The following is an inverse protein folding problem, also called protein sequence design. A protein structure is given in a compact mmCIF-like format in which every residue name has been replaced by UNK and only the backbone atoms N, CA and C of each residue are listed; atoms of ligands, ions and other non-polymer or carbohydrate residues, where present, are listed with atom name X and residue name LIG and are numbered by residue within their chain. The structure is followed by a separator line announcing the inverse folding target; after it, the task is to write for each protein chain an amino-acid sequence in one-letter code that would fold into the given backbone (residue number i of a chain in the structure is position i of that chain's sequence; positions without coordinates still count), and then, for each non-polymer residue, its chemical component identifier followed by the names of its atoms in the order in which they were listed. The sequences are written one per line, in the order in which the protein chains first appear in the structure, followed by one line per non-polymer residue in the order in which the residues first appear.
data_IF_076837282181
#
_entry.id   IF_076837282181
#
_cell.length_a   1.000
_cell.length_b   1.000
_cell.length_c   1.000
_cell.angle_alpha   90.00
_cell.angle_beta   90.00
_cell.angle_gamma   90.00
#
_symmetry.space_group_name_H-M   'P 1'
#
loop_
_entity.id
_entity.type
_entity.pdbx_description
1 polymer ?
#
# COMPACT_ATOMS: atom_id res chain seq x y z
N UNK A 1 20.30 30.91 6.79
CA UNK A 1 19.32 30.74 7.89
C UNK A 1 19.78 29.14 7.91
N UNK A 2 19.78 28.90 9.31
CA UNK A 2 20.27 27.89 9.87
C UNK A 2 18.64 27.18 10.35
N UNK A 3 18.71 25.85 9.92
CA UNK A 3 17.70 24.86 10.49
C UNK A 3 17.24 24.15 11.06
N UNK A 4 16.16 24.19 12.33
CA UNK A 4 15.85 23.57 13.54
C UNK A 4 14.56 22.64 13.03
N UNK A 5 14.28 21.71 14.02
CA UNK A 5 13.11 21.13 14.28
C UNK A 5 12.50 20.68 13.14
N UNK A 6 13.28 19.98 12.39
CA UNK A 6 12.97 19.03 11.40
C UNK A 6 12.54 17.93 11.17
N UNK A 7 11.35 17.62 10.84
CA UNK A 7 10.72 16.59 10.57
C UNK A 7 10.50 16.47 8.93
N UNK A 8 9.71 14.72 8.46
CA UNK A 8 9.22 14.42 7.27
C UNK A 8 8.22 15.05 6.71
N UNK A 9 7.44 16.60 7.36
CA UNK A 9 6.44 17.46 6.71
C UNK A 9 6.46 18.89 6.94
N UNK A 10 7.74 19.05 7.89
CA UNK A 10 7.55 20.57 8.15
C UNK A 10 8.96 20.78 8.54
N UNK A 11 9.81 22.14 9.21
CA UNK A 11 10.86 21.87 9.86
C UNK A 11 10.68 23.74 10.12
N UNK A 12 11.44 24.26 10.95
CA UNK A 12 11.65 25.23 11.35
C UNK A 12 13.20 26.40 10.81
N UNK A 13 13.27 27.85 10.47
CA UNK A 13 14.56 28.52 9.95
C UNK A 13 14.47 29.56 10.65
N UNK A 14 15.67 30.20 11.12
CA UNK A 14 16.14 31.20 11.69
C UNK A 14 16.80 31.89 11.05
N UNK A 15 16.21 33.34 11.10
CA UNK A 15 17.40 34.52 9.84
C UNK A 15 17.40 35.58 11.09
N UNK A 16 18.55 36.00 10.62
CA UNK A 16 18.92 37.67 11.52
C UNK A 16 17.94 38.68 10.61
N UNK A 17 17.51 39.40 11.74
CA UNK A 17 16.20 40.53 11.33
C UNK A 17 17.18 41.22 10.19
N UNK A 18 18.33 42.00 10.07
CA UNK A 18 19.23 42.32 9.05
C UNK A 18 19.15 42.19 8.03
N UNK A 19 18.96 40.59 7.88
CA UNK A 19 19.66 40.18 6.45
C UNK A 19 17.81 39.28 6.10
N UNK A 20 16.63 39.63 6.69
CA UNK A 20 15.65 38.88 6.87
C UNK A 20 15.09 38.83 5.81
N UNK A 21 14.44 37.94 4.85
CA UNK A 21 13.79 37.78 3.78
C UNK A 21 12.69 36.94 3.38
N UNK A 22 12.28 35.75 4.56
CA UNK A 22 11.51 35.32 4.21
C UNK A 22 9.84 35.99 5.04
N UNK A 23 8.89 35.61 4.37
CA UNK A 23 7.43 36.32 4.64
C UNK A 23 6.45 35.62 4.97
N UNK A 24 5.55 35.27 5.67
CA UNK A 24 4.61 34.57 6.20
C UNK A 24 3.57 34.67 4.87
N UNK A 25 3.17 33.16 4.28
CA UNK A 25 2.89 32.79 3.11
C UNK A 25 2.98 32.92 1.72
N UNK A 26 4.61 33.28 1.89
CA UNK A 26 6.02 33.35 0.85
C UNK A 26 6.04 31.46 0.61
N UNK A 27 5.76 31.18 -0.79
CA UNK A 27 6.28 30.16 -1.49
C UNK A 27 7.69 29.80 -1.98
N UNK A 28 8.57 28.84 -1.80
CA UNK A 28 9.66 28.54 -1.83
C UNK A 28 9.82 27.72 -3.03
N UNK A 29 9.68 27.74 -4.24
CA UNK A 29 10.00 26.86 -5.47
C UNK A 29 11.07 25.81 -4.99
N UNK A 30 11.84 26.20 -5.07
CA UNK A 30 12.96 25.38 -4.71
C UNK A 30 13.39 25.49 -3.66
N UNK A 31 13.75 24.80 -2.54
CA UNK A 31 14.20 24.98 -1.63
C UNK A 31 15.59 24.20 -0.80
N UNK A 32 17.02 23.65 -1.08
CA UNK A 32 17.72 23.00 -0.58
C UNK A 32 17.81 23.47 1.33
N UNK A 33 17.58 21.68 1.88
CA UNK A 33 18.02 21.41 3.56
C UNK A 33 19.13 20.74 3.31
N UNK A 34 19.96 21.30 3.44
CA UNK A 34 21.20 20.76 3.76
C UNK A 34 21.76 20.64 5.10
N UNK A 35 21.91 19.02 5.77
CA UNK A 35 22.48 18.61 7.08
C UNK A 35 23.82 17.88 6.83
N UNK A 36 24.47 18.37 7.41
CA UNK A 36 25.97 17.96 7.68
C UNK A 36 26.70 17.96 5.98
N UNK A 37 27.60 17.20 5.43
CA UNK A 37 28.44 17.74 4.51
C UNK A 37 27.80 17.45 3.22
N UNK A 38 27.60 15.75 3.72
CA UNK A 38 27.18 15.20 2.21
C UNK A 38 25.25 15.19 1.97
N UNK A 39 24.80 15.94 2.97
CA UNK A 39 22.89 14.88 3.02
C UNK A 39 22.43 16.75 2.32
N UNK A 40 21.91 16.74 0.85
CA UNK A 40 21.17 17.40 0.91
C UNK A 40 19.84 16.89 0.38
N UNK A 41 19.01 17.98 0.76
CA UNK A 41 17.59 17.30 -0.01
C UNK A 41 16.85 18.27 -0.47
N UNK A 42 16.46 17.94 -1.55
CA UNK A 42 15.05 19.66 -2.69
C UNK A 42 13.80 19.34 -2.39
N UNK A 43 12.69 20.07 -1.77
CA UNK A 43 11.73 20.61 -1.67
C UNK A 43 11.24 21.65 -1.92
N UNK A 44 9.82 21.38 -2.55
CA UNK A 44 9.33 22.98 -2.23
C UNK A 44 8.70 22.93 -1.75
N UNK A 45 8.50 24.64 -0.65
CA UNK A 45 7.98 24.70 1.02
C UNK A 45 7.39 26.14 1.03
N UNK A 46 6.66 26.31 2.46
CA UNK A 46 5.84 28.05 2.51
C UNK A 46 6.24 28.35 3.55
N UNK A 47 6.35 29.16 4.06
CA UNK A 47 6.24 29.94 4.98
C UNK A 47 4.98 29.90 5.42
N UNK A 48 4.79 28.69 7.00
CA UNK A 48 3.60 29.24 7.73
C UNK A 48 3.49 30.55 8.52
N UNK A 49 4.61 30.33 9.19
CA UNK A 49 4.32 31.34 10.48
C UNK A 49 5.85 32.05 10.68
N UNK A 50 5.88 33.04 11.19
CA UNK A 50 7.28 34.24 11.37
C UNK A 50 6.66 34.67 12.55
N UNK A 51 7.59 34.02 13.44
CA UNK A 51 7.87 35.16 14.90
C UNK A 51 9.27 35.74 14.88
N UNK A 52 8.84 37.13 15.61
CA UNK A 52 10.46 37.80 15.90
C UNK A 52 10.74 37.80 17.12
N UNK A 53 12.31 37.64 17.90
CA UNK A 53 12.26 37.25 18.76
C UNK A 53 13.78 37.88 19.32
N UNK A 54 13.74 38.13 20.64
CA UNK A 54 15.64 38.31 20.52
C UNK A 54 15.85 37.00 21.10
N UNK A 55 17.34 37.08 21.04
CA UNK A 55 18.93 36.07 21.11
C UNK A 55 19.29 36.16 22.59
N UNK A 56 20.04 35.37 23.40
CA UNK A 56 20.68 35.41 24.38
C UNK A 56 21.43 36.61 24.69
N UNK A 57 22.16 37.12 23.33
CA UNK A 57 22.95 37.83 22.61
C UNK A 57 22.52 39.70 22.17
N UNK A 58 20.89 39.50 22.97
CA UNK A 58 20.56 40.73 22.10
C UNK A 58 20.49 40.97 20.89
N UNK A 59 20.62 40.04 19.79
CA UNK A 59 20.46 40.27 18.40
C UNK A 59 18.83 39.65 18.14
N UNK A 60 18.26 40.79 17.07
CA UNK A 60 16.83 40.23 16.92
C UNK A 60 17.10 39.40 15.62
N UNK A 61 15.90 38.15 15.94
CA UNK A 61 16.24 36.88 15.08
C UNK A 61 14.55 36.80 14.32
N UNK A 62 14.07 36.34 13.21
CA UNK A 62 12.90 35.79 12.94
C UNK A 62 12.83 34.53 13.00
N UNK A 63 11.95 33.90 13.50
CA UNK A 63 11.98 32.17 13.46
C UNK A 63 10.96 32.01 12.38
N UNK A 64 11.01 31.47 11.24
CA UNK A 64 9.94 31.17 10.44
C UNK A 64 9.63 29.48 10.28
N UNK A 65 8.24 29.52 10.61
CA UNK A 65 7.87 27.84 10.30
C UNK A 65 7.90 27.73 9.00
N UNK A 66 8.17 26.36 8.62
CA UNK A 66 7.87 25.79 7.57
C UNK A 66 7.32 24.61 6.78
N UNK A 67 6.52 24.33 6.14
CA UNK A 67 5.73 23.66 5.48
C UNK A 67 6.27 22.69 4.12
N UNK A 68 6.70 21.55 4.39
CA UNK A 68 7.11 20.74 3.01
C UNK A 68 6.04 20.65 2.23
N UNK A 69 5.50 21.38 0.92
CA UNK A 69 4.48 21.46 -0.16
C UNK A 69 4.59 19.78 -0.74
N UNK A 70 5.71 19.98 -1.58
CA UNK A 70 6.43 18.36 -2.19
C UNK A 70 7.39 18.36 -2.36
N UNK A 71 7.85 16.80 -2.26
CA UNK A 71 9.37 16.32 -2.56
C UNK A 71 9.57 15.10 -3.23
N UNK A 72 10.62 15.28 -4.12
CA UNK A 72 10.85 14.02 -4.46
C UNK A 72 10.70 12.95 -4.22
N UNK A 73 9.94 11.76 -4.11
CA UNK A 73 9.59 10.44 -3.74
C UNK A 73 11.26 10.13 -3.11
N UNK A 74 12.75 9.75 -4.03
CA UNK A 74 13.64 9.49 -3.51
C UNK A 74 14.28 10.38 -2.25
N UNK A 75 14.30 11.52 -2.75
CA UNK A 75 14.51 12.90 -1.29
C UNK A 75 13.67 12.56 -0.21
N UNK A 76 12.03 11.55 -0.58
CA UNK A 76 11.50 11.18 0.88
C UNK A 76 12.15 10.18 1.60
N UNK A 77 12.45 8.93 1.02
CA UNK A 77 13.22 7.96 1.21
C UNK A 77 14.46 8.34 2.14
N UNK A 78 15.06 9.04 1.49
CA UNK A 78 16.64 9.58 2.05
C UNK A 78 16.23 10.61 3.72
N UNK A 79 15.37 11.59 3.46
CA UNK A 79 14.96 12.50 4.85
C UNK A 79 14.44 11.22 5.90
N UNK A 80 13.43 10.27 5.38
CA UNK A 80 13.06 8.91 6.04
C UNK A 80 14.31 8.48 6.51
N UNK A 81 15.10 7.77 5.62
CA UNK A 81 15.96 7.01 6.60
C UNK A 81 16.97 7.81 7.27
N UNK A 82 16.99 9.05 7.46
CA UNK A 82 18.35 10.11 8.50
C UNK A 82 17.37 10.17 9.61
N UNK A 83 15.83 10.49 9.51
CA UNK A 83 14.44 10.94 10.29
C UNK A 83 14.63 9.66 11.75
N UNK A 84 14.24 8.61 10.86
CA UNK A 84 14.27 7.33 11.89
C UNK A 84 15.27 6.25 12.06
N UNK A 85 16.55 6.55 11.77
CA UNK A 85 18.13 6.37 12.36
C UNK A 85 18.22 7.68 14.15
N UNK A 86 18.15 8.26 13.34
CA UNK A 86 17.83 9.67 15.03
C UNK A 86 17.14 8.79 15.76
N UNK A 87 15.77 8.80 15.82
CA UNK A 87 14.90 8.38 16.83
C UNK A 87 15.18 6.64 17.26
N UNK A 88 15.83 5.97 16.38
CA UNK A 88 16.03 4.46 17.00
C UNK A 88 17.29 3.98 15.72
N UNK A 89 18.99 3.75 16.10
CA UNK A 89 19.50 3.56 15.54
C UNK A 89 19.51 2.02 15.06
N UNK A 90 18.41 1.48 15.39
CA UNK A 90 18.46 -0.09 14.51
C UNK A 90 17.06 0.07 13.77
N UNK A 91 16.21 1.14 13.35
CA UNK A 91 15.55 1.34 12.41
C UNK A 91 15.82 1.65 10.88
N UNK A 92 15.67 1.18 10.10
CA UNK A 92 16.53 1.18 8.78
C UNK A 92 15.20 1.61 7.67
N UNK A 93 15.30 2.36 6.66
CA UNK A 93 13.80 2.49 6.10
C UNK A 93 15.22 2.47 4.54
N UNK A 94 14.36 1.50 3.38
CA UNK A 94 15.27 1.23 2.30
C UNK A 94 16.58 1.22 2.27
N UNK A 95 17.21 0.63 3.63
CA UNK A 95 18.63 -0.04 3.39
C UNK A 95 18.93 -0.94 2.60
N UNK A 96 20.36 -0.86 2.32
CA UNK A 96 20.77 -1.95 2.00
C UNK A 96 20.26 -3.33 2.57
N UNK A 97 19.80 -4.66 2.05
CA UNK A 97 19.48 -5.48 2.64
C UNK A 97 20.16 -6.86 2.64
N UNK A 98 20.88 -7.64 3.02
CA UNK A 98 21.63 -8.87 2.83
C UNK A 98 20.57 -9.90 2.31
N UNK A 99 19.87 -10.14 1.03
CA UNK A 99 18.99 -10.62 0.63
C UNK A 99 18.68 -12.45 1.37
N UNK A 100 19.89 -12.87 1.28
CA UNK A 100 20.01 -14.24 1.69
C UNK A 100 19.57 -14.22 3.43
N UNK A 101 19.96 -13.50 4.43
CA UNK A 101 19.85 -13.12 5.25
C UNK A 101 18.23 -12.97 5.49
N UNK A 102 17.63 -12.28 4.89
CA UNK A 102 16.20 -11.64 4.46
C UNK A 102 15.54 -12.70 4.21
N UNK A 103 15.87 -13.69 3.07
CA UNK A 103 15.17 -15.07 2.39
C UNK A 103 14.80 -15.86 3.84
N UNK A 104 16.05 -16.29 4.46
CA UNK A 104 16.47 -17.01 5.66
C UNK A 104 15.39 -16.25 6.86
N UNK A 105 15.32 -15.35 6.94
CA UNK A 105 14.30 -14.51 8.34
C UNK A 105 12.73 -14.86 7.50
N UNK A 106 12.47 -14.87 6.36
CA UNK A 106 11.25 -15.09 6.32
C UNK A 106 11.09 -16.92 6.49
N UNK A 107 11.54 -17.27 6.41
CA UNK A 107 10.99 -18.90 7.11
C UNK A 107 11.01 -19.41 8.25
N UNK A 108 12.07 -18.56 8.92
CA UNK A 108 12.62 -18.65 10.51
C UNK A 108 11.47 -17.88 11.61
N UNK A 109 10.48 -17.33 10.52
CA UNK A 109 9.48 -16.29 11.57
C UNK A 109 7.73 -17.12 10.91
N UNK A 110 8.22 -18.24 9.96
CA UNK A 110 7.26 -18.97 9.37
C UNK A 110 6.02 -17.89 8.19
N UNK A 111 6.07 -16.54 7.66
CA UNK A 111 5.90 -16.14 6.54
C UNK A 111 6.14 -16.99 5.87
N UNK A 112 6.93 -17.58 5.33
CA UNK A 112 7.18 -18.70 4.42
C UNK A 112 6.76 -19.56 4.96
N UNK A 113 5.75 -20.75 4.90
CA UNK A 113 5.05 -21.59 5.23
C UNK A 113 5.49 -22.85 4.31
N UNK A 114 5.22 -24.22 4.78
CA UNK A 114 5.66 -25.08 3.66
C UNK A 114 4.63 -25.20 2.40
N UNK A 115 3.54 -25.13 2.62
CA UNK A 115 2.52 -24.89 1.81
C UNK A 115 2.58 -23.83 0.56
N UNK A 116 3.39 -22.40 1.22
CA UNK A 116 3.18 -21.46 0.40
C UNK A 116 4.45 -21.64 -0.20
N UNK A 117 5.37 -21.95 0.61
CA UNK A 117 6.58 -22.12 -0.24
C UNK A 117 6.69 -23.11 -1.44
N UNK A 118 5.93 -24.39 -1.82
CA UNK A 118 5.54 -25.49 -2.30
C UNK A 118 4.92 -24.48 -3.72
N UNK A 119 3.85 -23.41 -3.70
CA UNK A 119 3.33 -22.87 -4.70
C UNK A 119 4.33 -22.19 -5.43
N UNK A 120 5.26 -21.37 -4.70
CA UNK A 120 6.57 -20.62 -4.82
C UNK A 120 7.94 -21.45 -5.53
N UNK A 121 7.91 -22.58 -5.16
CA UNK A 121 9.81 -23.18 -5.39
C UNK A 121 9.61 -23.63 -7.02
N UNK A 122 8.53 -23.56 -8.04
CA UNK A 122 8.59 -23.76 -9.09
C UNK A 122 9.97 -22.86 -9.77
N UNK A 123 9.03 -21.13 -9.43
CA UNK A 123 9.82 -20.19 -9.58
C UNK A 123 10.51 -19.65 -8.34
N UNK A 124 11.07 -19.84 -7.54
CA UNK A 124 11.78 -19.11 -6.52
C UNK A 124 13.04 -18.36 -7.14
N UNK A 125 13.63 -18.80 -8.00
CA UNK A 125 14.47 -17.62 -8.89
C UNK A 125 13.96 -16.44 -9.18
N UNK A 126 13.21 -16.14 -9.90
CA UNK A 126 12.78 -15.20 -9.95
C UNK A 126 12.13 -13.98 -8.74
N UNK A 127 11.47 -15.16 -8.00
CA UNK A 127 11.06 -14.34 -6.99
C UNK A 127 12.11 -13.57 -6.12
N UNK A 128 12.95 -14.56 -5.90
CA UNK A 128 14.43 -13.95 -5.20
C UNK A 128 14.99 -12.52 -6.31
N UNK A 129 15.57 -12.68 -7.33
CA UNK A 129 15.18 -11.66 -8.44
C UNK A 129 14.70 -10.19 -8.35
N UNK A 130 13.07 -10.52 -8.56
CA UNK A 130 12.22 -9.62 -7.98
C UNK A 130 12.56 -8.72 -6.60
N UNK A 131 12.70 -9.63 -5.67
CA UNK A 131 12.76 -8.89 -4.48
C UNK A 131 14.16 -8.33 -4.64
N UNK A 132 15.62 -9.03 -5.27
CA UNK A 132 16.17 -8.01 -5.00
C UNK A 132 16.21 -6.61 -6.14
N UNK A 133 15.90 -6.76 -7.24
CA UNK A 133 15.42 -5.49 -7.33
C UNK A 133 14.64 -4.59 -7.10
N UNK A 134 13.64 -5.02 -6.36
CA UNK A 134 12.66 -4.03 -5.18
C UNK A 134 13.68 -3.34 -4.34
N UNK A 135 14.35 -4.05 -3.32
CA UNK A 135 15.65 -3.70 -2.58
C UNK A 135 16.67 -3.07 -2.46
N UNK A 136 17.06 -3.56 -3.36
CA UNK A 136 18.45 -2.91 -4.16
C UNK A 136 18.59 -2.12 -5.01
N UNK A 137 17.28 -1.64 -6.11
CA UNK A 137 17.31 -0.47 -6.91
C UNK A 137 16.45 0.91 -6.11
N UNK A 138 15.55 0.40 -4.82
CA UNK A 138 14.63 1.64 -4.41
C UNK A 138 13.73 2.53 -4.87
N UNK A 139 13.35 1.51 -6.08
CA UNK A 139 12.20 1.81 -7.15
C UNK A 139 11.07 2.94 -6.82
N UNK A 140 10.48 3.86 -7.49
CA UNK A 140 9.58 5.04 -6.52
C UNK A 140 8.13 4.04 -6.19
N UNK A 141 8.40 2.85 -6.73
CA UNK A 141 6.97 2.32 -6.39
C UNK A 141 6.83 1.61 -5.08
N UNK A 142 7.90 1.05 -4.14
CA UNK A 142 7.97 0.89 -2.88
C UNK A 142 9.31 0.73 -1.93
N UNK A 143 8.61 0.63 -0.85
CA UNK A 143 9.33 0.92 0.22
C UNK A 143 9.52 -0.44 1.61
N UNK A 144 10.68 -0.63 1.83
CA UNK A 144 11.10 -1.75 2.92
C UNK A 144 11.68 -0.97 4.59
N UNK A 145 10.84 -1.24 5.22
CA UNK A 145 11.37 -1.22 6.42
C UNK A 145 12.24 -2.18 7.64
N UNK A 146 13.22 -2.15 7.77
CA UNK A 146 13.94 -3.58 8.99
C UNK A 146 14.28 -2.45 10.02
N UNK A 147 13.98 -3.33 11.28
CA UNK A 147 14.22 -3.36 12.29
C UNK A 147 15.84 -4.64 12.63
N UNK A 148 16.74 -4.15 12.52
CA UNK A 148 17.73 -4.93 12.90
C UNK A 148 18.84 -4.74 14.58
N UNK A 149 18.85 -5.76 15.17
CA UNK A 149 20.01 -5.40 16.21
C UNK A 149 21.16 -6.55 16.04
N UNK A 150 22.53 -5.63 16.09
CA UNK A 150 23.75 -6.19 15.60
C UNK A 150 23.95 -6.93 14.46
N UNK A 151 23.38 -6.18 13.04
CA UNK A 151 23.13 -6.85 11.94
C UNK A 151 22.71 -8.39 12.11
N UNK A 152 21.77 -8.56 12.78
CA UNK A 152 20.06 -9.74 12.49
C UNK A 152 18.66 -8.87 12.74
N UNK A 153 18.40 -9.41 11.72
CA UNK A 153 16.93 -8.91 11.30
C UNK A 153 15.95 -9.69 12.08
N UNK A 154 15.51 -8.75 12.68
CA UNK A 154 14.32 -8.73 14.30
C UNK A 154 13.09 -8.63 13.76
N UNK A 155 13.08 -7.72 12.70
CA UNK A 155 11.11 -7.45 12.15
C UNK A 155 11.68 -6.58 10.84
N UNK A 156 10.77 -6.68 9.89
CA UNK A 156 10.58 -6.63 8.40
C UNK A 156 9.43 -5.82 8.03
N UNK A 157 8.81 -5.07 7.36
CA UNK A 157 7.63 -4.92 6.61
C UNK A 157 8.20 -4.39 5.34
N UNK A 158 7.12 -4.20 4.28
CA UNK A 158 7.24 -3.51 3.74
C UNK A 158 5.77 -2.65 2.94
N UNK A 159 5.79 -1.94 1.92
CA UNK A 159 5.04 -1.06 1.30
C UNK A 159 5.09 -1.21 -0.46
N UNK A 160 3.80 -1.29 -1.25
CA UNK A 160 3.90 -1.29 -2.60
C UNK A 160 3.34 -0.08 -3.21
N UNK A 161 3.07 0.87 -3.72
CA UNK A 161 2.05 1.37 -4.88
C UNK A 161 1.48 0.60 -5.66
N UNK A 162 0.27 0.38 -5.86
CA UNK A 162 -0.11 -1.02 -6.60
C UNK A 162 -1.01 -0.16 -7.39
N UNK A 163 -1.82 0.56 -7.14
CA UNK A 163 -2.90 1.19 -7.51
C UNK A 163 -2.25 2.63 -7.47
N UNK A 164 -2.64 3.73 -8.86
CA UNK A 164 -2.83 4.98 -9.04
C UNK A 164 -2.32 5.96 -7.35
N UNK A 165 -2.98 5.81 -6.60
CA UNK A 165 -3.52 6.44 -5.40
C UNK A 165 -3.37 5.73 -3.96
N UNK A 166 -3.23 4.26 -4.33
CA UNK A 166 -2.84 3.06 -2.94
C UNK A 166 -2.13 2.54 -2.76
N UNK A 167 -1.35 2.78 -1.35
CA UNK A 167 -0.23 1.67 -1.40
C UNK A 167 -0.45 0.90 0.02
N UNK A 168 0.06 -0.90 -0.69
CA UNK A 168 -0.48 -2.07 -0.27
C UNK A 168 0.95 -2.07 1.07
N UNK A 169 0.65 -2.54 2.49
CA UNK A 169 1.46 -2.83 2.98
C UNK A 169 0.94 -4.38 2.76
N UNK A 170 2.33 -5.22 3.28
CA UNK A 170 2.61 -6.36 2.90
C UNK A 170 4.27 -6.85 3.60
N UNK A 171 4.38 -8.12 4.11
CA UNK A 171 5.28 -8.77 4.34
C UNK A 171 5.87 -8.26 5.58
N UNK A 172 4.78 -8.03 6.78
CA UNK A 172 5.21 -8.07 7.97
C UNK A 172 5.29 -8.99 8.58
N UNK A 173 6.33 -9.15 8.83
CA UNK A 173 7.24 -10.50 9.39
C UNK A 173 8.12 -10.01 10.55
N UNK A 174 8.19 -10.46 12.06
CA UNK A 174 8.96 -10.57 12.93
C UNK A 174 9.41 -11.66 13.65
N UNK A 175 10.61 -11.50 14.00
CA UNK A 175 11.30 -13.13 14.85
C UNK A 175 10.03 -13.32 16.59
N UNK A 176 9.94 -14.52 16.88
CA UNK A 176 9.18 -14.26 17.72
C UNK A 176 10.12 -14.41 18.93
N UNK A 177 10.41 -13.52 19.74
CA UNK A 177 10.93 -13.96 21.27
C UNK A 177 10.38 -13.42 21.98
N UNK A 178 10.16 -13.86 23.39
CA UNK A 178 9.45 -14.07 24.34
C UNK A 178 9.16 -12.77 24.69
N UNK A 179 9.99 -11.47 24.53
CA UNK A 179 9.77 -10.26 24.94
C UNK A 179 9.67 -8.88 24.05
N UNK A 180 9.90 -9.70 22.47
CA UNK A 180 10.42 -8.62 21.54
C UNK A 180 9.48 -8.06 20.98
N UNK A 181 9.02 -6.35 21.01
CA UNK A 181 7.85 -6.12 20.43
C UNK A 181 8.48 -5.75 19.03
N UNK A 182 9.39 -6.31 18.35
CA UNK A 182 10.60 -6.16 16.79
C UNK A 182 9.05 -5.81 15.74
N UNK A 183 8.06 -6.53 15.77
CA UNK A 183 6.95 -6.19 14.31
C UNK A 183 6.21 -5.13 15.13
N UNK A 184 5.73 -4.46 15.98
CA UNK A 184 5.50 -3.39 16.47
C UNK A 184 6.50 -2.26 15.81
N UNK A 185 8.25 -2.17 16.22
CA UNK A 185 8.63 -1.23 15.79
C UNK A 185 8.78 -0.97 14.61
N UNK A 186 8.58 -1.97 13.17
CA UNK A 186 8.40 -1.73 12.01
C UNK A 186 7.20 -1.35 11.82
N UNK A 187 5.88 -1.62 12.19
CA UNK A 187 4.98 -1.28 11.99
C UNK A 187 4.64 0.35 12.06
N UNK A 188 5.00 0.57 13.55
CA UNK A 188 5.43 2.29 13.47
C UNK A 188 6.40 3.47 12.69
N UNK A 189 7.11 2.51 12.02
CA UNK A 189 8.15 2.91 11.10
C UNK A 189 7.39 3.68 9.96
N UNK A 190 6.79 2.11 9.22
CA UNK A 190 5.31 2.78 7.87
C UNK A 190 4.91 3.33 8.41
N UNK A 191 4.00 3.65 9.92
CA UNK A 191 3.09 4.78 10.13
C UNK A 191 3.74 5.86 10.12
N UNK A 192 4.91 6.41 10.49
CA UNK A 192 5.75 7.64 10.32
C UNK A 192 5.88 7.84 9.33
N UNK A 193 6.54 6.79 8.66
CA UNK A 193 6.75 7.26 7.13
C UNK A 193 5.41 7.38 6.39
N UNK A 194 4.39 7.56 6.29
CA UNK A 194 3.33 7.46 5.67
C UNK A 194 2.48 8.64 6.11
N UNK A 195 2.35 8.86 7.48
CA UNK A 195 1.89 10.35 8.33
C UNK A 195 2.70 11.77 7.92
N UNK A 196 4.69 11.25 7.52
CA UNK A 196 4.79 12.37 6.66
C UNK A 196 5.27 12.46 5.25
N UNK A 197 4.91 11.63 5.00
CA UNK A 197 5.10 11.45 2.68
C UNK A 197 3.32 11.70 2.31
N UNK A 198 2.51 11.05 3.17
CA UNK A 198 1.23 11.37 2.74
C UNK A 198 0.66 12.43 1.84
N UNK A 199 0.13 13.51 2.24
CA UNK A 199 0.32 14.93 1.88
C UNK A 199 0.73 15.32 0.66
N UNK A 200 1.88 15.00 0.33
CA UNK A 200 2.65 15.03 -0.89
C UNK A 200 2.73 14.65 -2.24
N UNK A 201 1.91 15.07 -3.21
CA UNK A 201 1.45 15.05 -4.46
C UNK A 201 2.33 14.07 -4.97
N UNK A 202 3.62 14.02 -4.92
CA UNK A 202 4.59 13.22 -5.46
C UNK A 202 4.25 11.56 -4.85
N UNK A 203 3.71 10.83 -3.55
CA UNK A 203 3.60 10.00 -2.96
C UNK A 203 2.91 9.02 -3.43
N UNK A 204 1.75 10.08 -3.84
CA UNK A 204 0.36 9.52 -4.79
C UNK A 204 -0.06 8.23 -3.54
N UNK A 205 -0.66 9.00 -2.41
CA UNK A 205 -0.72 7.87 -1.26
C UNK A 205 -2.04 8.85 -0.59
N UNK A 206 -3.60 8.43 -1.24
CA UNK A 206 -4.87 9.13 -1.36
C UNK A 206 -5.26 8.13 0.04
N UNK A 207 -4.88 6.57 -0.39
CA UNK A 207 -4.92 5.37 0.27
C UNK A 207 -4.14 4.47 1.05
N UNK A 208 -4.13 3.73 2.02
CA UNK A 208 -3.02 2.76 2.26
C UNK A 208 -4.44 1.65 3.07
N UNK A 209 -3.98 0.59 2.36
CA UNK A 209 -4.54 -0.63 2.76
C UNK A 209 -3.83 -1.88 2.55
N UNK A 210 -4.43 -2.81 3.53
CA UNK A 210 -3.55 -4.24 3.44
C UNK A 210 -4.42 -5.55 3.28
N UNK A 211 -3.89 -6.64 2.69
CA UNK A 211 -5.14 -7.92 2.55
C UNK A 211 -4.16 -8.89 3.90
N UNK A 212 -5.32 -9.50 4.92
CA UNK A 212 -4.91 -10.20 5.91
C UNK A 212 -5.69 -10.84 5.79
N UNK A 213 -5.46 -12.48 6.73
CA UNK A 213 -6.76 -13.54 6.96
C UNK A 213 -7.52 -13.04 8.06
N UNK A 214 -8.59 -13.27 8.07
CA UNK A 214 -9.65 -13.00 8.82
C UNK A 214 -9.65 -13.80 10.01
N UNK A 215 -8.56 -14.81 10.10
CA UNK A 215 -8.28 -15.55 11.17
C UNK A 215 -6.93 -15.21 11.79
N UNK A 216 -6.09 -14.50 11.41
CA UNK A 216 -5.55 -13.90 12.11
C UNK A 216 -5.21 -12.63 12.97
N UNK A 217 -4.82 -13.10 14.11
CA UNK A 217 -5.38 -12.74 15.37
C UNK A 217 -4.84 -10.92 15.15
N UNK A 218 -3.30 -10.89 14.92
CA UNK A 218 -2.74 -9.56 14.92
C UNK A 218 -3.46 -8.63 13.98
N UNK A 219 -3.66 -8.84 12.96
CA UNK A 219 -3.62 -7.69 11.87
C UNK A 219 -5.58 -7.56 11.84
N UNK A 220 -6.26 -8.59 12.52
CA UNK A 220 -7.50 -8.57 13.03
C UNK A 220 -7.65 -7.61 13.79
N UNK A 221 -6.61 -7.37 15.52
CA UNK A 221 -7.09 -6.41 16.17
C UNK A 221 -6.31 -5.11 16.16
N UNK A 222 -5.24 -4.98 15.18
CA UNK A 222 -5.08 -4.06 14.52
C UNK A 222 -5.50 -3.27 13.49
N UNK A 223 -5.57 -3.41 12.24
CA UNK A 223 -6.68 -3.10 11.20
C UNK A 223 -8.10 -2.88 11.11
N UNK A 224 -8.43 -4.48 11.76
CA UNK A 224 -9.55 -4.79 11.61
C UNK A 224 -10.51 -4.02 12.88
N UNK A 225 -9.45 -4.14 13.99
CA UNK A 225 -10.21 -3.06 15.18
C UNK A 225 -10.02 -1.78 15.27
N UNK A 226 -8.87 -0.97 14.00
CA UNK A 226 -9.42 0.00 13.67
C UNK A 226 -10.25 0.66 12.79
N UNK A 227 -10.84 -0.41 11.90
CA UNK A 227 -12.12 -0.21 11.02
C UNK A 227 -12.85 -0.11 11.85
N UNK A 228 -13.51 -1.23 12.60
CA UNK A 228 -14.43 -1.00 14.03
C UNK A 228 -14.75 0.00 14.86
N UNK A 229 -13.26 0.86 15.58
CA UNK A 229 -13.67 1.95 16.37
C UNK A 229 -13.60 3.08 15.65
N UNK A 230 -13.75 3.58 14.32
CA UNK A 230 -13.25 4.69 13.76
C UNK A 230 -15.23 4.91 13.30
N UNK A 231 -15.97 3.25 12.63
CA UNK A 231 -16.72 3.08 12.30
C UNK A 231 -17.43 4.31 11.45
N UNK A 232 -16.55 4.75 10.40
CA UNK A 232 -16.82 5.66 9.40
C UNK A 232 -16.44 4.55 7.94
N UNK A 233 -17.49 4.06 7.19
CA UNK A 233 -16.69 3.19 6.20
C UNK A 233 -16.05 4.04 4.95
N UNK A 234 -16.07 5.08 4.85
CA UNK A 234 -15.02 6.55 4.08
C UNK A 234 -14.11 7.05 4.38
N UNK A 235 -13.89 6.40 5.70
CA UNK A 235 -12.57 6.77 6.51
C UNK A 235 -11.11 5.32 6.11
N UNK A 236 -12.50 4.31 7.11
CA UNK A 236 -11.73 3.49 7.10
C UNK A 236 -12.74 2.29 6.95
N UNK A 237 -12.60 1.34 5.34
CA UNK A 237 -13.35 -0.15 5.37
C UNK A 237 -12.79 -1.43 5.49
N UNK A 238 -13.68 -2.42 5.27
CA UNK A 238 -12.73 -3.94 5.57
C UNK A 238 -14.14 -4.61 4.27
N UNK A 239 -13.20 -5.04 3.58
CA UNK A 239 -14.14 -5.33 1.82
C UNK A 239 -13.39 -7.05 1.85
N UNK A 240 -14.51 -7.99 2.75
CA UNK A 240 -13.86 -9.42 2.88
C UNK A 240 -14.08 -10.23 1.49
N UNK A 241 -13.15 -10.89 1.29
CA UNK A 241 -13.12 -11.27 -0.04
C UNK A 241 -12.63 -13.24 0.10
N UNK A 242 -13.28 -14.17 -0.66
CA UNK A 242 -12.97 -15.52 -0.60
C UNK A 242 -11.97 -15.73 -1.67
N UNK A 243 -11.01 -16.62 -1.13
CA UNK A 243 -9.51 -16.90 -1.81
C UNK A 243 -9.70 -18.45 -2.55
N UNK A 244 -9.70 -18.43 -3.37
CA UNK A 244 -9.10 -19.87 -3.85
C UNK A 244 -8.19 -20.13 -5.32
N UNK A 245 -7.63 -20.75 -5.68
CA UNK A 245 -6.74 -21.08 -7.11
C UNK A 245 -7.72 -21.49 -7.94
N UNK A 246 -7.35 -21.51 -9.16
CA UNK A 246 -8.36 -21.58 -10.56
C UNK A 246 -7.13 -22.11 -11.43
N UNK A 247 -7.07 -23.34 -12.05
CA UNK A 247 -5.95 -23.83 -12.77
C UNK A 247 -6.37 -23.15 -13.98
N UNK A 248 -5.13 -22.88 -14.67
CA UNK A 248 -4.91 -22.69 -15.87
C UNK A 248 -5.55 -23.37 -17.11
N UNK A 249 -6.79 -23.12 -18.13
CA UNK A 249 -7.52 -24.16 -18.80
C UNK A 249 -7.33 -23.35 -20.44
N UNK A 250 -7.60 -24.31 -21.12
CA UNK A 250 -7.95 -23.91 -22.33
C UNK A 250 -9.45 -23.41 -22.00
N UNK A 251 -9.45 -22.17 -22.42
CA UNK A 251 -10.72 -21.50 -23.18
C UNK A 251 -11.87 -22.26 -23.09
N UNK A 252 -12.48 -22.41 -22.09
CA UNK A 252 -14.41 -22.89 -22.65
C UNK A 252 -14.88 -21.52 -23.21
N UNK A 253 -15.42 -21.64 -24.57
CA UNK A 253 -16.21 -20.35 -24.62
C UNK A 253 -17.33 -20.14 -24.45
N UNK A 254 -18.13 -21.18 -24.12
CA UNK A 254 -19.20 -21.75 -24.11
C UNK A 254 -20.42 -20.99 -22.82
N UNK A 255 -20.51 -19.57 -22.98
CA UNK A 255 -20.80 -19.06 -22.42
C UNK A 255 -22.83 -18.93 -22.92
N UNK A 256 -23.83 -18.78 -22.13
CA UNK A 256 -25.50 -19.23 -22.55
C UNK A 256 -25.84 -17.95 -23.69
N UNK A 257 -26.61 -18.00 -24.78
CA UNK A 257 -26.72 -17.02 -25.50
C UNK A 257 -26.68 -15.25 -24.92
N UNK A 258 -27.62 -15.78 -24.04
CA UNK A 258 -27.83 -14.52 -22.94
C UNK A 258 -26.80 -13.42 -22.08
N UNK A 259 -25.60 -14.82 -22.41
CA UNK A 259 -24.49 -13.70 -21.48
C UNK A 259 -23.23 -13.62 -21.96
N UNK A 260 -22.34 -12.34 -21.96
CA UNK A 260 -21.31 -11.56 -22.55
C UNK A 260 -20.69 -11.00 -21.58
N UNK A 261 -19.45 -11.73 -21.69
CA UNK A 261 -18.23 -11.39 -20.81
C UNK A 261 -17.55 -10.46 -21.95
N UNK A 262 -17.78 -8.55 -21.75
CA UNK A 262 -17.00 -8.29 -22.62
C UNK A 262 -16.13 -6.86 -21.66
N UNK A 263 -15.33 -6.01 -22.67
CA UNK A 263 -14.45 -5.01 -21.97
C UNK A 263 -15.42 -4.11 -21.04
N UNK A 264 -14.90 -3.88 -19.27
CA UNK A 264 -15.99 -3.20 -18.91
C UNK A 264 -16.14 -1.66 -19.51
N UNK A 265 -17.01 -0.77 -19.43
CA UNK A 265 -17.36 0.35 -19.81
C UNK A 265 -17.53 1.42 -18.41
N UNK A 266 -17.26 2.62 -18.80
CA UNK A 266 -17.85 3.21 -17.59
C UNK A 266 -18.90 3.43 -17.08
N UNK A 267 -20.23 2.87 -17.74
CA UNK A 267 -21.42 3.02 -16.78
C UNK A 267 -21.16 1.38 -16.19
N UNK A 268 -20.86 0.50 -16.73
CA UNK A 268 -20.54 -1.07 -15.61
C UNK A 268 -20.26 -0.40 -14.33
N UNK A 269 -19.43 0.54 -14.47
CA UNK A 269 -18.86 1.08 -12.83
C UNK A 269 -19.64 1.83 -12.34
N UNK A 270 -20.42 2.42 -12.99
CA UNK A 270 -21.73 3.52 -11.90
C UNK A 270 -22.62 2.88 -11.21
N UNK A 271 -22.79 1.34 -12.15
CA UNK A 271 -23.68 0.69 -11.72
C UNK A 271 -23.01 -0.57 -10.71
N UNK A 272 -22.01 -0.64 -10.94
CA UNK A 272 -20.89 -1.47 -9.67
C UNK A 272 -21.12 -0.34 -8.06
N UNK A 273 -20.96 1.14 -8.43
CA UNK A 273 -20.24 1.87 -7.40
C UNK A 273 -22.07 1.85 -6.86
N UNK A 274 -23.22 1.87 -7.37
CA UNK A 274 -24.17 2.13 -6.58
C UNK A 274 -24.51 0.97 -5.91
N UNK A 275 -24.10 -0.59 -6.44
CA UNK A 275 -24.23 -1.97 -5.83
C UNK A 275 -23.24 -1.65 -4.69
N UNK A 276 -22.02 -1.39 -4.84
CA UNK A 276 -20.94 -1.21 -3.64
C UNK A 276 -21.58 -0.33 -2.65
N UNK A 277 -21.90 1.03 -2.75
CA UNK A 277 -22.36 1.96 -1.89
C UNK A 277 -23.75 1.15 -1.19
N UNK A 278 -24.40 0.05 -1.40
CA UNK A 278 -25.19 -0.87 -0.61
C UNK A 278 -24.84 -1.22 -0.20
N UNK A 279 -24.01 -2.32 -0.28
CA UNK A 279 -23.83 -3.42 0.07
C UNK A 279 -22.34 -3.54 1.26
N UNK A 280 -21.35 -2.09 1.19
CA UNK A 280 -20.63 -1.33 2.07
C UNK A 280 -20.30 -0.23 2.15
N UNK A 281 -20.67 0.33 1.50
CA UNK A 281 -20.46 1.95 1.57
C UNK A 281 -19.06 2.30 1.87
N UNK A 282 -17.68 1.33 1.42
CA UNK A 282 -16.43 1.57 1.75
C UNK A 282 -15.61 2.13 1.04
N UNK A 283 -14.27 1.51 0.76
CA UNK A 283 -13.44 2.39 0.06
C UNK A 283 -12.68 1.21 -1.00
N UNK A 284 -13.53 0.37 -1.12
CA UNK A 284 -13.05 -0.52 -2.31
C UNK A 284 -12.64 -0.16 -3.36
N UNK A 285 -13.78 0.04 -4.28
CA UNK A 285 -13.82 1.06 -5.57
C UNK A 285 -12.91 2.13 -6.24
N UNK A 286 -12.73 3.22 -4.45
CA UNK A 286 -11.62 3.95 -5.28
C UNK A 286 -10.32 3.77 -4.96
N UNK A 287 -9.63 2.75 -3.97
CA UNK A 287 -8.58 2.28 -3.60
C UNK A 287 -8.08 1.35 -4.52
N UNK A 288 -8.92 0.22 -5.58
CA UNK A 288 -8.16 -0.37 -6.26
C UNK A 288 -8.00 0.39 -7.90
N UNK A 289 -8.97 1.55 -7.87
CA UNK A 289 -9.42 2.38 -9.34
C UNK A 289 -10.18 1.52 -10.27
N UNK A 290 -11.34 1.41 -9.43
CA UNK A 290 -12.76 0.84 -10.38
C UNK A 290 -13.72 1.96 -10.07
N UNK A 291 -13.34 3.18 -10.81
CA UNK A 291 -14.06 4.27 -10.88
C UNK A 291 -13.57 4.63 -11.79
N UNK A 292 -14.63 5.22 -13.15
CA UNK A 292 -15.02 5.50 -14.42
C UNK A 292 -13.75 6.33 -15.27
N UNK A 293 -13.35 7.47 -14.47
CA UNK A 293 -11.90 8.59 -15.20
C UNK A 293 -10.63 7.26 -15.25
N UNK A 294 -10.97 6.14 -14.34
CA UNK A 294 -9.63 5.14 -14.09
C UNK A 294 -10.03 4.22 -14.84
N UNK A 295 -10.65 3.32 -15.88
CA UNK A 295 -10.91 2.45 -16.64
C UNK A 295 -9.67 1.90 -17.38
N UNK A 296 -9.17 3.21 -18.02
CA UNK A 296 -8.25 2.73 -19.06
C UNK A 296 -6.77 3.49 -18.52
N UNK A 297 -6.72 4.18 -17.69
CA UNK A 297 -5.39 4.26 -16.66
C UNK A 297 -4.50 3.95 -16.93
N UNK A 298 -3.25 3.54 -17.44
CA UNK A 298 -1.97 3.07 -17.93
C UNK A 298 -0.67 4.11 -17.22
N UNK A 299 -0.92 4.95 -16.54
CA UNK A 299 0.69 5.81 -15.85
C UNK A 299 1.07 4.79 -14.97
N UNK A 300 0.73 4.49 -14.32
CA UNK A 300 1.16 3.58 -12.99
C UNK A 300 1.82 2.16 -13.22
N UNK A 301 1.20 1.85 -14.89
CA UNK A 301 1.73 0.65 -15.60
C UNK A 301 2.76 0.94 -16.42
N UNK A 302 2.84 2.05 -17.03
CA UNK A 302 3.97 3.25 -17.52
C UNK A 302 5.20 3.00 -16.87
N UNK A 303 4.70 3.23 -15.17
CA UNK A 303 6.33 3.46 -14.53
C UNK A 303 6.57 2.67 -13.90
N UNK A 304 5.78 1.25 -13.71
CA UNK A 304 6.80 0.16 -13.36
C UNK A 304 7.46 -0.24 -14.68
N UNK A 305 6.88 -0.37 -15.90
CA UNK A 305 7.30 -0.88 -17.27
C UNK A 305 9.24 -0.07 -17.09
N UNK A 306 9.17 1.46 -17.00
CA UNK A 306 10.04 2.30 -17.08
C UNK A 306 11.33 1.94 -15.88
N UNK A 307 10.56 1.19 -14.86
CA UNK A 307 11.16 0.93 -13.76
C UNK A 307 11.65 -0.95 -13.74
N UNK A 308 11.68 -1.42 -14.96
CA UNK A 308 11.82 -2.78 -15.69
C UNK A 308 10.88 -3.64 -15.15
N UNK A 309 9.91 -3.43 -14.11
CA UNK A 309 8.82 -4.50 -13.46
C UNK A 309 7.35 -4.23 -14.50
N UNK A 310 6.41 -5.22 -14.53
CA UNK A 310 4.97 -5.69 -14.70
C UNK A 310 4.07 -5.55 -13.76
N UNK A 311 3.35 -4.82 -14.38
CA UNK A 311 2.17 -4.45 -13.61
C UNK A 311 1.20 -4.23 -14.88
N UNK A 312 -0.25 -4.65 -14.82
CA UNK A 312 -1.10 -4.65 -15.77
C UNK A 312 -1.73 -4.69 -14.99
N UNK A 313 -3.59 -4.01 -15.51
CA UNK A 313 -5.02 -4.11 -15.02
C UNK A 313 -5.51 -3.77 -15.98
N UNK A 314 -6.50 -4.87 -16.06
CA UNK A 314 -7.92 -5.11 -17.01
C UNK A 314 -9.13 -5.63 -16.67
N UNK A 315 -10.13 -4.61 -17.04
CA UNK A 315 -11.28 -4.86 -16.23
C UNK A 315 -12.46 -5.41 -17.20
N UNK A 316 -13.15 -6.55 -17.00
CA UNK A 316 -14.42 -7.38 -17.72
C UNK A 316 -15.62 -7.49 -16.89
N UNK A 317 -16.70 -7.11 -17.69
CA UNK A 317 -17.70 -7.27 -17.16
C UNK A 317 -18.84 -8.35 -18.11
N UNK A 318 -19.35 -8.62 -17.01
CA UNK A 318 -20.26 -9.88 -17.40
C UNK A 318 -21.48 -9.73 -17.16
N UNK A 319 -22.31 -9.56 -18.57
CA UNK A 319 -23.61 -9.13 -18.67
C UNK A 319 -24.76 -10.30 -18.97
N UNK A 320 -26.05 -10.01 -18.34
CA UNK A 320 -27.09 -11.08 -18.90
C UNK A 320 -28.14 -10.13 -19.49
N UNK A 321 -28.58 -10.07 -20.88
CA UNK A 321 -29.06 -9.23 -21.53
C UNK A 321 -29.05 -8.01 -20.79
N UNK A 322 -27.45 -7.26 -21.45
CA UNK A 322 -26.84 -6.32 -21.30
C UNK A 322 -27.09 -5.62 -19.48
N UNK A 323 -27.71 -6.53 -18.66
CA UNK A 323 -27.76 -6.07 -17.40
C UNK A 323 -26.63 -6.55 -16.72
N UNK A 324 -25.94 -5.68 -15.79
CA UNK A 324 -24.42 -6.17 -15.06
C UNK A 324 -25.25 -7.41 -14.04
N UNK A 325 -23.59 -8.24 -14.32
CA UNK A 325 -23.70 -9.17 -13.39
C UNK A 325 -22.68 -9.63 -12.30
N UNK A 326 -21.49 -9.19 -12.64
CA UNK A 326 -20.04 -9.27 -12.29
C UNK A 326 -18.91 -8.30 -12.60
N UNK A 327 -18.11 -7.69 -11.98
CA UNK A 327 -17.28 -6.82 -12.40
C UNK A 327 -15.92 -7.93 -12.88
N UNK A 328 -15.43 -8.00 -13.35
CA UNK A 328 -13.63 -9.26 -12.90
C UNK A 328 -12.50 -8.20 -13.54
N UNK A 329 -11.61 -8.03 -12.52
CA UNK A 329 -10.36 -7.21 -12.84
C UNK A 329 -9.00 -8.25 -12.79
N UNK A 330 -8.31 -8.46 -13.75
CA UNK A 330 -7.77 -8.93 -14.11
C UNK A 330 -5.79 -8.29 -13.85
N UNK A 331 -5.21 -8.15 -12.62
CA UNK A 331 -4.57 -8.14 -12.43
C UNK A 331 -3.05 -8.84 -12.34
N UNK A 332 -2.27 -8.59 -13.43
CA UNK A 332 -0.93 -9.14 -14.13
C UNK A 332 0.35 -8.48 -13.86
N UNK A 333 1.18 -9.15 -12.93
CA UNK A 333 1.99 -8.54 -12.30
C UNK A 333 3.52 -9.35 -12.02
N UNK A 334 4.14 -8.99 -11.95
CA UNK A 334 5.87 -9.55 -11.53
C UNK A 334 5.70 -10.85 -11.13
N UNK A 335 5.87 -11.80 -10.17
CA UNK A 335 6.42 -12.70 -9.20
C UNK A 335 7.22 -12.79 -8.63
N UNK A 336 6.61 -12.04 -6.90
CA UNK A 336 7.05 -11.93 -6.07
C UNK A 336 7.18 -10.04 -5.28
N UNK A 337 6.31 -9.53 -6.61
CA UNK A 337 5.66 -8.16 -6.45
C UNK A 337 5.08 -8.41 -4.76
N UNK A 338 4.35 -9.27 -4.52
CA UNK A 338 3.65 -9.84 -3.65
C UNK A 338 3.92 -10.91 -2.92
N UNK A 339 4.33 -11.48 -1.89
CA UNK A 339 4.69 -13.67 -2.30
C UNK A 339 3.10 -14.04 -1.76
N UNK A 340 2.16 -13.16 -1.12
CA UNK A 340 0.61 -13.42 -1.62
C UNK A 340 0.51 -14.31 -2.53
N UNK A 341 0.65 -13.42 -3.91
CA UNK A 341 0.01 -13.37 -5.21
C UNK A 341 -0.99 -12.48 -5.53
N UNK A 342 -1.57 -11.86 -3.79
CA UNK A 342 -2.46 -11.02 -4.56
C UNK A 342 -2.61 -9.70 -5.51
N UNK A 343 -1.31 -9.52 -6.08
CA UNK A 343 -1.16 -8.66 -6.73
C UNK A 343 -1.25 -9.05 -8.47
N UNK A 344 -1.02 -10.54 -8.17
CA UNK A 344 -1.19 -11.59 -9.98
C UNK A 344 -2.04 -12.13 -9.47
N UNK A 345 -3.23 -11.54 -9.83
CA UNK A 345 -4.53 -12.29 -9.45
C UNK A 345 -6.05 -12.07 -10.70
N UNK A 346 -6.90 -12.61 -9.82
CA UNK A 346 -8.56 -12.43 -10.37
C UNK A 346 -9.12 -12.03 -9.09
N UNK A 347 -9.64 -10.55 -9.37
CA UNK A 347 -10.52 -9.98 -8.50
C UNK A 347 -11.92 -10.21 -9.19
N UNK A 348 -12.96 -10.46 -8.54
CA UNK A 348 -14.10 -10.70 -9.06
C UNK A 348 -15.05 -10.17 -7.94
N UNK A 349 -15.90 -8.92 -8.46
CA UNK A 349 -16.92 -8.59 -7.53
C UNK A 349 -18.20 -8.72 -8.22
N UNK A 350 -19.31 -9.54 -7.60
CA UNK A 350 -20.46 -10.40 -8.09
C UNK A 350 -21.66 -9.55 -7.57
N UNK A 351 -22.43 -9.02 -7.86
CA UNK A 351 -23.63 -8.31 -7.96
C UNK A 351 -24.93 -8.59 -7.88
N UNK A 352 -24.81 -9.68 -8.91
CA UNK A 352 -26.54 -11.14 -8.75
C UNK A 352 -25.61 -12.34 -8.20
N UNK A 353 -26.82 -12.26 -7.08
CA UNK A 353 -26.19 -12.90 -6.07
C UNK A 353 -26.99 -14.47 -6.71
N UNK A 354 -27.91 -14.70 -7.74
CA UNK A 354 -28.52 -15.79 -8.30
C UNK A 354 -27.70 -16.24 -9.70
N UNK A 355 -26.42 -15.40 -9.59
CA UNK A 355 -25.61 -16.17 -11.11
C UNK A 355 -24.79 -17.44 -10.42
N UNK A 356 -25.28 -17.99 -11.16
CA UNK A 356 -24.40 -19.78 -11.24
C UNK A 356 -23.00 -19.71 -11.34
N UNK A 357 -22.22 -20.35 -10.46
CA UNK A 357 -20.64 -20.22 -10.43
C UNK A 357 -20.08 -20.83 -11.35
N UNK A 358 -20.97 -21.77 -11.89
CA UNK A 358 -19.80 -22.13 -13.37
C UNK A 358 -19.93 -21.27 -14.32
N UNK A 359 -21.04 -20.16 -14.37
CA UNK A 359 -20.49 -18.98 -15.24
C UNK A 359 -19.73 -17.90 -14.96
N UNK A 360 -19.20 -17.86 -13.75
CA UNK A 360 -18.16 -17.20 -13.19
C UNK A 360 -16.70 -18.37 -13.56
N UNK A 361 -16.65 -19.63 -13.41
CA UNK A 361 -15.79 -20.31 -13.83
C UNK A 361 -15.44 -20.95 -15.14
N UNK A 362 -16.05 -20.73 -16.40
CA UNK A 362 -16.01 -19.95 -17.49
C UNK A 362 -15.51 -18.67 -18.03
N UNK A 363 -15.83 -17.79 -16.94
CA UNK A 363 -15.38 -16.38 -17.25
C UNK A 363 -13.86 -16.17 -16.74
N UNK A 364 -13.57 -17.35 -15.92
CA UNK A 364 -12.17 -17.46 -14.75
C UNK A 364 -11.16 -18.19 -16.31
N UNK A 365 -11.93 -18.95 -16.86
CA UNK A 365 -11.38 -19.81 -17.92
C UNK A 365 -10.89 -19.16 -19.70
N UNK A 366 -11.77 -18.45 -19.77
CA UNK A 366 -11.60 -17.24 -20.72
C UNK A 366 -10.34 -16.43 -20.23
N UNK A 367 -10.28 -15.90 -19.32
CA UNK A 367 -9.21 -15.11 -18.58
C UNK A 367 -7.97 -15.43 -18.18
N UNK A 368 -8.27 -16.66 -18.05
CA UNK A 368 -6.74 -17.41 -17.43
C UNK A 368 -5.78 -17.35 -18.86
N UNK A 369 -5.94 -16.97 -20.23
CA UNK A 369 -4.90 -16.29 -20.93
C UNK A 369 -4.19 -15.72 -20.56
N UNK A 370 -4.43 -14.42 -19.34
CA UNK A 370 -3.31 -13.46 -19.19
C UNK A 370 -2.54 -13.85 -18.23
N UNK A 371 -2.22 -15.16 -17.64
CA UNK A 371 -1.54 -15.65 -16.80
C UNK A 371 -0.88 -16.56 -17.18
N UNK A 372 0.77 -16.60 -17.21
CA UNK A 372 1.66 -17.59 -17.39
C UNK A 372 1.57 -18.73 -16.01
N UNK A 373 1.39 -18.58 -15.55
CA UNK A 373 0.94 -19.43 -13.93
C UNK A 373 -0.06 -21.05 -14.25
N UNK A 374 0.38 -21.61 -13.97
CA UNK A 374 -0.41 -22.87 -14.05
C UNK A 374 -1.96 -23.24 -12.77
N UNK A 375 -1.89 -22.14 -12.28
CA UNK A 375 -2.56 -21.90 -10.50
C UNK A 375 -2.49 -20.24 -10.51
N UNK A 376 -3.89 -20.19 -10.89
CA UNK A 376 -4.29 -18.36 -10.78
C UNK A 376 -4.88 -18.08 -9.66
N UNK A 377 -5.05 -17.28 -8.43
CA UNK A 377 -5.31 -16.89 -7.58
C UNK A 377 -6.60 -15.86 -7.84
N UNK A 378 -7.37 -16.06 -7.19
CA UNK A 378 -8.66 -15.49 -7.44
C UNK A 378 -9.30 -15.47 -5.98
N UNK A 379 -9.81 -13.65 -5.96
CA UNK A 379 -10.32 -13.19 -4.46
C UNK A 379 -11.36 -12.71 -5.72
N UNK A 380 -12.63 -13.21 -4.95
CA UNK A 380 -14.21 -13.46 -5.04
C UNK A 380 -14.26 -12.76 -3.97
N UNK A 381 -15.41 -11.54 -4.50
CA UNK A 381 -16.43 -10.98 -3.52
C UNK A 381 -18.27 -10.47 -3.68
N UNK A 382 -18.78 -10.35 -2.99
CA UNK A 382 -18.88 -10.80 -1.59
C UNK A 382 -18.55 -12.02 -1.14
N UNK A 383 -18.20 -12.34 0.03
CA UNK A 383 -18.14 -13.60 1.22
C UNK A 383 -19.86 -14.25 1.07
N UNK A 384 -20.84 -13.92 0.71
CA UNK A 384 -21.76 -13.85 1.00
C UNK A 384 -22.36 -14.91 -0.28
N UNK A 385 -21.78 -14.49 -1.45
CA UNK A 385 -22.23 -15.34 -2.62
C UNK A 385 -21.48 -16.61 -2.73
N UNK A 386 -20.23 -16.00 -2.21
CA UNK A 386 -19.56 -17.47 -2.31
C UNK A 386 -20.28 -18.58 -1.28
N UNK A 387 -20.95 -18.14 -0.12
CA UNK A 387 -21.36 -18.75 0.88
C UNK A 387 -22.86 -19.82 0.31
N UNK A 388 -23.57 -18.62 -0.23
CA UNK A 388 -25.04 -19.50 -0.80
C UNK A 388 -24.49 -20.02 -2.24
N UNK A 389 -23.91 -20.07 -2.98
CA UNK A 389 -23.14 -21.00 -4.27
C UNK A 389 -22.48 -21.85 -3.79
N UNK A 390 -22.31 -21.95 -2.61
CA UNK A 390 -21.39 -23.19 -1.65
C UNK A 390 -19.98 -23.17 -3.01
N UNK A 391 -19.30 -22.03 -3.17
CA UNK A 391 -17.92 -21.95 -3.79
C UNK A 391 -16.72 -22.42 -2.67
N UNK A 392 -16.29 -23.48 -3.25
CA UNK A 392 -14.88 -24.24 -2.28
C UNK A 392 -13.94 -23.02 -2.17
N UNK A 393 -13.70 -22.65 -0.90
CA UNK A 393 -12.41 -21.62 -0.78
C UNK A 393 -10.86 -22.44 0.27
N UNK A 394 -10.37 -21.95 0.06
CA UNK A 394 -9.15 -21.86 0.88
C UNK A 394 -8.96 -20.86 2.04
N UNK A 395 -8.95 -19.91 2.17
CA UNK A 395 -9.82 -18.94 2.85
C UNK A 395 -9.78 -17.44 2.56
N UNK A 396 -10.07 -16.69 3.89
CA UNK A 396 -10.37 -15.80 3.70
C UNK A 396 -9.72 -13.97 4.06
N UNK A 397 -9.36 -13.60 3.01
CA UNK A 397 -8.71 -12.43 3.32
C UNK A 397 -9.78 -11.04 3.46
N UNK A 398 -9.74 -10.26 4.24
CA UNK A 398 -10.11 -8.88 4.62
C UNK A 398 -9.12 -8.15 3.80
N UNK A 399 -9.68 -6.97 3.01
CA UNK A 399 -8.83 -5.68 2.66
C UNK A 399 -9.26 -4.49 3.44
N UNK A 400 -8.25 -4.25 4.04
CA UNK A 400 -8.63 -2.94 4.99
C UNK A 400 -7.88 -2.13 4.09
N UNK A 401 -8.58 -0.66 4.38
CA UNK A 401 -7.95 0.14 3.58
C UNK A 401 -8.81 1.55 4.67
N UNK A 402 -7.65 2.60 4.52
CA UNK A 402 -7.61 4.05 5.12
C UNK A 402 -7.16 4.83 4.11
N UNK A 403 -8.61 5.73 4.26
CA UNK A 403 -8.64 7.22 4.00
C UNK A 403 -7.50 8.48 4.05
N UNK A 404 -6.29 8.39 3.76
CA UNK A 404 -5.51 9.24 4.49
C UNK A 404 -5.83 10.80 5.16
N UNK A 405 -6.93 11.22 4.55
CA UNK A 405 -8.15 12.04 5.37
C UNK A 405 -8.17 12.18 6.78
N UNK A 406 -7.85 11.13 6.88
CA UNK A 406 -8.76 10.41 8.50
C UNK A 406 -7.28 9.67 9.12
N UNK A 407 -5.69 10.13 8.66
CA UNK A 407 -4.89 9.51 9.01
C UNK A 407 -4.63 9.54 10.91
N UNK A 408 -4.98 10.74 11.26
CA UNK A 408 -5.34 11.07 13.00
C UNK A 408 -6.16 10.10 13.48
N UNK A 409 -7.04 9.21 13.22
CA UNK A 409 -8.02 8.50 13.59
C UNK A 409 -7.64 7.46 13.95
N UNK A 410 -6.72 7.10 12.72
CA UNK A 410 -5.85 5.63 12.80
C UNK A 410 -4.91 5.93 14.16
N UNK A 411 -4.09 6.98 14.25
CA UNK A 411 -2.72 7.35 14.94
C UNK A 411 -3.44 7.25 16.15
N UNK A 412 -4.55 7.74 16.75
CA UNK A 412 -5.12 7.97 18.07
C UNK A 412 -5.50 6.66 18.14
N UNK A 413 -5.95 5.66 16.93
CA UNK A 413 -6.62 4.28 17.15
C UNK A 413 -5.43 3.11 18.23
N UNK A 414 -4.34 3.34 17.23
CA UNK A 414 -2.59 3.07 17.70
C UNK A 414 -2.51 3.26 19.16
N UNK A 415 -2.27 4.50 19.47
CA UNK A 415 -1.65 4.78 20.54
C UNK A 415 -2.72 4.25 21.70
N UNK A 416 -4.21 4.22 21.94
CA UNK A 416 -4.94 4.15 22.53
C UNK A 416 -4.26 1.86 22.65
N UNK A 417 -4.14 1.43 21.59
CA UNK A 417 -3.82 0.41 21.37
C UNK A 417 -2.58 -0.51 22.17
N UNK A 418 -1.10 0.86 21.63
CA UNK A 418 -0.43 0.46 22.19
C UNK A 418 0.55 1.18 22.90
N UNK A 419 -0.30 1.90 24.07
CA UNK A 419 0.35 3.49 24.97
C UNK A 419 1.65 3.66 24.74
N UNK A 420 2.57 2.75 25.48
CA UNK A 420 4.08 2.30 25.73
C UNK A 420 4.79 2.93 24.15
N UNK A 421 4.20 3.03 23.64
CA UNK A 421 4.56 2.52 21.91
C UNK A 421 3.86 3.64 20.95
N UNK A 422 3.85 4.74 21.72
CA UNK A 422 2.63 6.49 21.01
C UNK A 422 3.98 6.98 20.15
N UNK A 423 3.86 7.74 19.15
CA UNK A 423 4.36 8.33 17.94
C UNK A 423 4.85 9.45 18.17
#
# INVERSE_FOLDING_TARGET
MEVEDLAGSDFSVEEYMDNAVLLAGMIIPELYIELAYDFKIRCKSQVVDRNVHKTNDDKTCAKCEMTILDMDIQEQVRLSSFLHQAVNKKAYVCNRVDIDALWKFFFETGFIYPKKYALMCADKEKFKETCQRLYLQNPNIARHFVYQDKGIIQAHISIIRFYEDTWLIHHHASLRAEHSNAGLVVLRQVERYINDFHRLSSTHMNFVGCYFRSDNKFPSRVFGGCAREINIPKACSIDSFVYFCFPRTCPQPDLSEAMALTKTQPEDLLELESFYDYESGGLMLHALDLEPDMIDSDNLSKEYHRLGFKRERVLFSLKKNDVLQAVIMVNVSDIGLNMSNLTNCLHVIILDKDLPIKTIYICLSMLSKYYEQDEIPVLLYPTSYAQDQSVPYEKIYDLWILNMQYTDLYAKYMDNLFPSYSL
#
